data_IF_633953439931
#
_entry.id   IF_633953439931
#
_cell.length_a   1.000
_cell.length_b   1.000
_cell.length_c   1.000
_cell.angle_alpha   90.00
_cell.angle_beta   90.00
_cell.angle_gamma   90.00
#
_symmetry.space_group_name_H-M   'P 1'
#
loop_
_entity.id
_entity.type
_entity.pdbx_description
1 polymer ?
#
# COMPACT_ATOMS: atom_id res chain seq x y z
N UNK A 1 0.92 -9.74 -0.30
CA UNK A 1 0.46 -9.54 -1.24
C UNK A 1 -1.30 -9.52 -1.08
N UNK A 2 -1.42 -11.02 -0.67
CA UNK A 2 -2.60 -11.09 -0.75
C UNK A 2 -3.70 -10.76 0.53
N UNK A 3 -2.82 -10.31 1.50
CA UNK A 3 -3.46 -9.60 2.93
C UNK A 3 -3.40 -8.49 2.94
N UNK A 4 -2.37 -8.08 1.92
CA UNK A 4 -2.40 -6.47 1.60
C UNK A 4 -3.46 -5.95 0.78
N UNK A 5 -3.69 -6.88 -0.80
CA UNK A 5 -4.66 -6.52 -1.39
C UNK A 5 -6.18 -6.69 -0.77
N UNK A 6 -6.64 -7.68 0.50
CA UNK A 6 -7.69 -7.55 1.20
C UNK A 6 -7.78 -6.19 1.72
N UNK A 7 -6.64 -5.88 2.32
CA UNK A 7 -7.09 -4.72 3.63
C UNK A 7 -7.27 -3.25 2.81
N UNK A 8 -6.54 -3.30 1.44
CA UNK A 8 -6.96 -2.26 0.51
C UNK A 8 -8.40 -1.89 -0.24
N UNK A 9 -8.71 -3.61 -0.63
CA UNK A 9 -10.05 -3.83 -0.33
C UNK A 9 -11.20 -3.23 0.58
N UNK A 10 -11.11 -3.22 1.52
CA UNK A 10 -12.31 -3.45 2.71
C UNK A 10 -11.72 -1.75 3.02
N UNK A 11 -10.73 -0.93 3.18
CA UNK A 11 -10.68 0.00 3.70
C UNK A 11 -10.96 1.06 2.43
N UNK A 12 -10.95 0.87 1.15
CA UNK A 12 -11.93 1.51 -0.17
C UNK A 12 -13.39 1.69 -0.17
N UNK A 13 -13.92 0.12 0.43
CA UNK A 13 -15.18 0.40 0.41
C UNK A 13 -15.60 0.98 2.01
N UNK A 14 -15.34 0.36 3.09
CA UNK A 14 -15.12 1.39 4.15
C UNK A 14 -14.88 3.07 4.04
N UNK A 15 -14.07 3.24 2.92
CA UNK A 15 -13.67 4.73 2.62
C UNK A 15 -15.10 5.43 2.12
N UNK A 16 -15.65 4.73 0.98
CA UNK A 16 -16.66 4.85 0.19
C UNK A 16 -17.80 5.21 1.22
N UNK A 17 -18.21 4.06 2.20
CA UNK A 17 -19.31 4.12 2.53
C UNK A 17 -19.40 5.53 3.62
N UNK A 18 -17.86 5.54 4.68
CA UNK A 18 -18.39 6.62 5.27
C UNK A 18 -18.49 7.78 4.67
N UNK A 19 -17.63 8.06 3.31
CA UNK A 19 -17.89 9.16 2.38
C UNK A 19 -19.35 9.58 2.40
N UNK A 20 -20.16 8.51 2.14
CA UNK A 20 -22.02 8.45 1.67
C UNK A 20 -22.38 8.65 3.35
N UNK A 21 -22.29 8.44 3.95
CA UNK A 21 -22.52 8.62 5.39
C UNK A 21 -22.18 10.17 5.95
N UNK A 22 -20.99 11.12 5.14
CA UNK A 22 -20.45 12.16 5.71
C UNK A 22 -21.38 13.37 5.01
N UNK A 23 -21.70 12.90 3.68
CA UNK A 23 -22.31 13.55 2.65
C UNK A 23 -23.87 13.82 2.92
N UNK A 24 -24.52 12.37 3.18
CA UNK A 24 -25.75 12.53 4.14
C UNK A 24 -26.11 13.21 4.92
N UNK A 25 -25.25 13.53 5.57
CA UNK A 25 -25.50 13.62 7.34
C UNK A 25 -25.92 12.88 8.52
N UNK A 26 -25.91 11.53 8.17
CA UNK A 26 -26.62 10.69 8.76
C UNK A 26 -25.81 9.38 8.79
N UNK A 27 -25.50 8.77 9.33
CA UNK A 27 -24.49 7.22 9.37
C UNK A 27 -25.23 6.01 8.83
N UNK A 28 -26.54 5.75 8.83
CA UNK A 28 -27.91 5.01 8.37
C UNK A 28 -27.79 4.79 6.71
N UNK A 29 -27.41 6.27 5.77
CA UNK A 29 -27.13 6.17 4.51
C UNK A 29 -26.19 5.37 3.77
N UNK A 30 -25.15 5.76 4.59
CA UNK A 30 -24.16 4.33 4.52
C UNK A 30 -24.11 2.95 3.68
N UNK A 31 -25.83 2.50 4.37
CA UNK A 31 -26.25 1.21 4.75
C UNK A 31 -27.58 1.55 3.30
N UNK A 32 -27.61 2.54 2.49
CA UNK A 32 -28.86 2.85 1.82
C UNK A 32 -27.69 2.48 0.54
N UNK A 33 -28.21 1.31 -0.45
CA UNK A 33 -28.08 1.09 -1.74
C UNK A 33 -27.69 1.78 -2.66
N UNK A 34 -29.04 2.94 -2.83
CA UNK A 34 -29.37 3.93 -3.67
C UNK A 34 -27.96 5.37 -2.87
N UNK A 35 -28.10 5.41 -2.02
CA UNK A 35 -26.81 6.85 -1.97
C UNK A 35 -25.69 6.08 -1.71
N UNK A 36 -25.15 5.26 -1.85
CA UNK A 36 -24.22 4.61 -2.08
C UNK A 36 -23.44 4.60 -3.23
N UNK A 37 -24.55 4.07 -3.87
CA UNK A 37 -24.33 3.83 -5.47
C UNK A 37 -24.44 5.70 -6.06
N UNK A 38 -24.81 6.10 -5.55
CA UNK A 38 -25.22 7.85 -6.05
C UNK A 38 -23.66 8.39 -5.81
N UNK A 39 -23.46 8.35 -4.72
CA UNK A 39 -21.65 9.05 -4.15
C UNK A 39 -20.47 8.18 -5.18
N UNK A 40 -21.20 7.05 -4.98
CA UNK A 40 -20.33 5.99 -6.03
C UNK A 40 -19.95 6.51 -7.29
N UNK A 41 -20.67 6.92 -8.12
CA UNK A 41 -20.91 7.20 -9.66
C UNK A 41 -20.63 8.77 -9.79
N UNK A 42 -21.45 9.76 -9.06
CA UNK A 42 -21.28 10.96 -9.50
C UNK A 42 -20.45 12.04 -8.70
N UNK A 43 -19.72 11.22 -7.77
CA UNK A 43 -18.09 11.89 -7.14
C UNK A 43 -16.96 11.71 -7.89
N UNK A 44 -16.01 12.34 -7.84
CA UNK A 44 -14.82 11.82 -8.05
C UNK A 44 -14.27 11.16 -6.92
N UNK A 45 -14.14 11.30 -5.66
CA UNK A 45 -13.58 10.30 -5.06
C UNK A 45 -14.37 9.21 -4.83
N UNK A 46 -15.49 9.22 -5.59
CA UNK A 46 -16.32 7.59 -4.96
C UNK A 46 -15.79 6.74 -6.21
N UNK A 47 -15.89 8.15 -7.15
CA UNK A 47 -14.87 6.81 -8.64
C UNK A 47 -13.58 6.04 -8.27
N UNK A 48 -12.93 7.13 -7.65
CA UNK A 48 -11.44 6.73 -6.57
C UNK A 48 -11.10 5.58 -6.23
N UNK A 49 -12.74 4.99 -5.37
CA UNK A 49 -12.71 4.46 -4.69
C UNK A 49 -12.93 3.47 -5.17
N UNK A 50 -13.55 3.22 -6.35
CA UNK A 50 -14.29 2.32 -6.87
C UNK A 50 -13.11 1.43 -7.88
N UNK A 51 -12.34 2.54 -8.72
CA UNK A 51 -10.87 2.21 -9.28
C UNK A 51 -9.97 1.38 -8.56
N UNK A 52 -9.83 2.01 -7.35
CA UNK A 52 -9.01 1.33 -6.49
C UNK A 52 -9.17 0.09 -5.66
N UNK A 53 -10.72 -0.27 -5.52
CA UNK A 53 -11.14 -1.42 -5.11
C UNK A 53 -10.86 -2.64 -6.46
N UNK A 54 -11.42 -2.37 -7.83
CA UNK A 54 -11.49 -3.00 -8.75
C UNK A 54 -9.60 -3.44 -9.21
N UNK A 55 -9.09 -2.51 -9.08
CA UNK A 55 -7.29 -2.98 -8.86
C UNK A 55 -6.75 -3.92 -8.80
N UNK A 56 -7.19 -3.63 -7.19
CA UNK A 56 -6.88 -4.58 -6.24
C UNK A 56 -7.57 -6.23 -6.28
N UNK A 57 -8.59 -6.00 -6.56
CA UNK A 57 -9.55 -6.97 -7.22
C UNK A 57 -8.57 -7.71 -8.07
N UNK A 58 -8.35 -7.19 -9.61
CA UNK A 58 -7.63 -7.81 -10.76
C UNK A 58 -6.21 -8.09 -10.05
N UNK A 59 -5.64 -7.59 -9.17
CA UNK A 59 -4.46 -8.17 -8.58
C UNK A 59 -4.38 -9.14 -7.96
N UNK A 60 -5.23 -9.51 -6.98
CA UNK A 60 -5.64 -11.07 -6.45
C UNK A 60 -6.36 -12.08 -7.41
N UNK A 61 -6.72 -11.50 -8.36
CA UNK A 61 -7.42 -12.38 -9.80
C UNK A 61 -5.94 -13.17 -10.16
N UNK A 62 -5.14 -12.21 -10.70
CA UNK A 62 -4.00 -12.33 -11.05
C UNK A 62 -3.10 -13.14 -10.32
N UNK A 63 -2.92 -13.20 -9.44
CA UNK A 63 -2.02 -13.84 -8.82
C UNK A 63 -2.82 -14.99 -7.85
N UNK A 64 -3.76 -15.49 -7.88
CA UNK A 64 -4.66 -16.45 -7.74
C UNK A 64 -4.87 -17.64 -9.29
N UNK A 65 -4.45 -17.04 -10.15
CA UNK A 65 -4.71 -17.69 -11.45
C UNK A 65 -3.33 -18.11 -11.68
N UNK A 66 -2.18 -17.03 -11.43
CA UNK A 66 -1.15 -16.78 -11.93
C UNK A 66 -0.14 -17.33 -11.23
N UNK A 67 -0.28 -18.45 -10.36
CA UNK A 67 0.32 -19.37 -8.96
C UNK A 67 1.84 -19.77 -9.50
N UNK A 68 2.70 -18.50 -9.00
CA UNK A 68 4.27 -18.80 -8.78
C UNK A 68 4.92 -18.68 -9.94
N UNK A 69 4.25 -17.62 -10.86
CA UNK A 69 4.74 -17.28 -12.43
C UNK A 69 5.62 -15.66 -12.04
N UNK A 70 7.03 -14.94 -12.33
CA UNK A 70 7.37 -13.76 -11.71
C UNK A 70 6.50 -12.88 -12.37
N UNK A 71 6.17 -13.15 -13.97
CA UNK A 71 5.58 -12.51 -14.48
C UNK A 71 4.23 -12.08 -13.98
N UNK A 72 3.11 -12.73 -13.23
CA UNK A 72 1.41 -12.61 -12.61
C UNK A 72 2.25 -11.43 -11.65
N UNK A 73 3.27 -12.04 -10.46
CA UNK A 73 4.23 -10.99 -9.49
C UNK A 73 4.34 -9.98 -10.32
N UNK A 74 4.93 -8.91 -11.09
CA UNK A 74 4.93 -7.72 -11.97
C UNK A 74 3.51 -7.10 -12.27
N UNK A 75 2.67 -7.81 -12.90
CA UNK A 75 1.35 -8.01 -13.28
C UNK A 75 0.89 -6.78 -11.75
N UNK A 76 0.74 -7.81 -10.97
CA UNK A 76 0.05 -7.64 -9.52
C UNK A 76 0.34 -6.46 -8.89
N UNK A 77 2.03 -5.68 -9.17
CA UNK A 77 2.70 -4.58 -8.99
C UNK A 77 2.04 -3.62 -9.53
N UNK A 78 2.26 -3.63 -10.81
CA UNK A 78 1.68 -2.73 -11.69
C UNK A 78 0.21 -2.12 -11.42
N UNK A 79 -0.21 -3.37 -11.00
CA UNK A 79 -1.92 -2.61 -10.93
C UNK A 79 -2.15 -2.09 -9.27
N UNK A 80 -1.13 -2.84 -8.62
CA UNK A 80 -0.98 -2.10 -6.79
C UNK A 80 -0.89 -0.63 -6.91
N UNK A 81 0.46 -0.31 -8.08
CA UNK A 81 0.95 1.42 -8.17
C UNK A 81 -0.28 2.18 -9.25
N UNK A 82 -1.49 1.58 -9.72
CA UNK A 82 -2.34 2.29 -10.66
C UNK A 82 -3.20 2.48 -8.66
N UNK A 83 -3.63 1.72 -8.17
CA UNK A 83 -4.60 1.30 -7.17
C UNK A 83 -3.92 2.67 -6.15
N UNK A 84 -2.75 2.82 -5.65
CA UNK A 84 -2.03 3.47 -4.95
C UNK A 84 -1.81 5.62 -5.82
N UNK A 85 -2.00 5.14 -7.27
CA UNK A 85 -2.64 6.77 -7.99
C UNK A 85 -3.73 7.16 -7.61
N UNK A 86 -4.70 6.28 -7.46
CA UNK A 86 -6.19 6.43 -7.09
C UNK A 86 -5.95 7.49 -5.64
N UNK A 87 -5.05 7.54 -4.99
CA UNK A 87 -5.27 8.43 -4.00
C UNK A 87 -5.07 9.78 -4.21
N UNK A 88 -4.52 10.18 -5.25
CA UNK A 88 -4.58 11.39 -5.33
C UNK A 88 -5.41 12.32 -5.82
N UNK A 89 -6.82 11.17 -6.59
CA UNK A 89 -7.92 12.06 -6.55
C UNK A 89 -8.75 12.25 -4.78
N UNK A 90 -7.91 11.87 -3.71
CA UNK A 90 -8.50 12.20 -2.18
C UNK A 90 -7.67 13.58 -1.80
N UNK A 91 -6.85 14.15 -2.73
CA UNK A 91 -6.28 15.18 -2.74
C UNK A 91 -6.69 16.56 -2.93
N UNK A 92 -6.23 17.87 -2.81
CA UNK A 92 -6.47 18.81 -3.11
C UNK A 92 -6.54 19.43 -4.94
N UNK A 93 -5.19 18.38 -5.56
CA UNK A 93 -5.03 18.55 -6.81
C UNK A 93 -6.21 18.07 -7.90
N UNK A 94 -6.93 17.31 -7.72
CA UNK A 94 -8.72 16.94 -8.19
C UNK A 94 -9.38 18.22 -8.44
N UNK A 95 -9.44 19.17 -7.57
CA UNK A 95 -10.43 19.94 -7.58
C UNK A 95 -9.19 21.29 -8.47
N UNK A 96 -8.87 21.60 -8.86
CA UNK A 96 -8.04 22.66 -9.11
C UNK A 96 -8.38 22.69 -11.07
N UNK A 97 -9.23 23.88 -11.22
CA UNK A 97 -9.40 24.01 -12.98
C UNK A 97 -7.91 24.36 -13.39
N UNK A 98 -7.80 24.29 -14.68
CA UNK A 98 -6.81 24.25 -15.34
C UNK A 98 -5.62 23.15 -15.51
N UNK A 99 -4.55 24.08 -16.64
CA UNK A 99 -3.61 22.89 -16.66
C UNK A 99 -2.45 22.94 -15.35
N UNK A 100 -2.86 23.57 -14.34
CA UNK A 100 -1.86 23.56 -13.25
C UNK A 100 -2.27 22.10 -12.64
N UNK A 101 -3.90 22.25 -12.29
CA UNK A 101 -4.71 21.08 -11.55
C UNK A 101 -4.10 19.84 -12.68
N UNK A 102 -3.17 19.50 -13.57
CA UNK A 102 -3.07 18.21 -13.81
C UNK A 102 -1.53 18.07 -13.81
N UNK A 103 -0.86 18.84 -13.53
CA UNK A 103 0.56 19.05 -12.61
C UNK A 103 0.27 18.71 -11.47
N UNK A 104 0.06 19.59 -10.42
CA UNK A 104 -0.62 18.78 -8.70
C UNK A 104 -1.54 17.69 -8.90
N UNK A 105 -2.20 16.76 -9.61
CA UNK A 105 -2.35 15.87 -9.47
C UNK A 105 -1.07 14.59 -10.20
N UNK A 106 -0.29 15.16 -10.84
CA UNK A 106 0.90 14.66 -11.69
C UNK A 106 1.94 14.33 -9.62
N UNK A 107 1.84 15.14 -9.32
CA UNK A 107 2.81 15.42 -8.22
C UNK A 107 2.25 14.32 -7.30
N UNK A 108 0.84 14.62 -6.86
CA UNK A 108 0.00 13.93 -5.59
C UNK A 108 -0.08 12.72 -6.42
N UNK A 109 0.36 11.95 -7.34
CA UNK A 109 0.48 10.63 -7.64
C UNK A 109 2.02 10.13 -7.46
N UNK A 110 2.81 10.99 -7.92
CA UNK A 110 4.49 10.95 -7.66
C UNK A 110 4.86 10.80 -6.18
N UNK A 111 3.80 11.70 -5.58
CA UNK A 111 4.10 11.90 -3.99
C UNK A 111 3.51 10.62 -3.16
N UNK A 112 2.42 9.99 -3.53
CA UNK A 112 1.56 9.02 -3.21
C UNK A 112 2.85 7.46 -3.26
N UNK A 113 3.26 7.78 -4.44
CA UNK A 113 4.02 6.29 -4.78
C UNK A 113 5.62 6.52 -4.01
N UNK A 114 6.26 7.71 -3.56
CA UNK A 114 7.34 8.19 -2.93
C UNK A 114 7.00 7.28 -1.42
N UNK A 115 6.33 8.22 -1.12
CA UNK A 115 5.49 7.73 0.49
C UNK A 115 5.14 6.01 0.81
N UNK A 116 4.59 5.71 -0.40
CA UNK A 116 4.72 3.76 -0.05
C UNK A 116 5.82 3.72 -0.07
N UNK A 117 6.76 3.85 -1.11
CA UNK A 117 8.33 3.07 -1.49
C UNK A 117 8.93 3.49 0.12
N UNK A 118 8.56 4.92 0.59
CA UNK A 118 9.71 5.43 1.89
C UNK A 118 8.76 4.20 2.90
N UNK A 119 7.69 4.23 3.28
CA UNK A 119 7.02 3.33 3.95
C UNK A 119 7.35 1.84 3.79
N UNK A 120 7.31 1.30 2.86
CA UNK A 120 7.89 0.21 2.51
C UNK A 120 9.11 -0.30 3.18
N UNK A 121 10.31 0.82 2.63
CA UNK A 121 11.48 0.11 3.25
C UNK A 121 11.69 0.50 4.65
N UNK A 122 10.80 1.49 5.32
CA UNK A 122 10.74 1.42 6.90
C UNK A 122 10.73 0.14 7.74
N UNK A 123 9.68 -0.54 6.71
CA UNK A 123 8.89 -1.65 7.28
C UNK A 123 9.78 -2.73 7.12
N UNK A 124 10.52 -2.89 6.39
CA UNK A 124 11.34 -3.74 5.71
C UNK A 124 13.05 -3.27 6.59
N UNK A 125 13.70 -2.36 6.59
CA UNK A 125 14.58 -2.16 7.70
C UNK A 125 13.87 -2.31 9.75
N UNK A 126 12.81 -2.12 9.95
CA UNK A 126 12.57 -2.39 11.02
C UNK A 126 12.90 -4.04 11.24
N UNK A 127 12.05 -4.73 10.21
CA UNK A 127 12.38 -6.47 10.44
C UNK A 127 14.02 -7.01 10.02
N UNK A 128 14.75 -6.37 9.14
CA UNK A 128 15.79 -6.31 9.48
C UNK A 128 16.92 -6.57 11.21
N UNK A 129 16.33 -5.74 11.41
CA UNK A 129 16.84 -5.09 12.61
C UNK A 129 16.53 -5.71 13.57
N UNK A 130 14.94 -6.50 13.90
CA UNK A 130 14.34 -7.16 14.47
C UNK A 130 15.04 -8.61 14.60
N UNK A 131 15.17 -9.09 13.39
CA UNK A 131 16.18 -10.37 12.95
C UNK A 131 17.46 -10.10 13.87
N UNK A 132 18.02 -8.98 13.25
CA UNK A 132 19.81 -8.73 13.93
C UNK A 132 19.81 -9.01 15.59
N UNK A 133 18.53 -8.56 16.58
CA UNK A 133 19.07 -8.97 17.80
C UNK A 133 18.21 -9.66 18.21
N UNK A 134 17.74 -10.77 17.41
CA UNK A 134 17.69 -11.96 18.10
C UNK A 134 18.92 -13.18 17.44
N UNK A 135 19.86 -12.63 17.12
CA UNK A 135 21.03 -13.56 16.90
C UNK A 135 21.93 -13.32 18.43
N UNK A 136 21.78 -14.62 19.23
CA UNK A 136 22.43 -14.42 20.43
C UNK A 136 23.99 -13.82 20.68
N UNK A 137 23.77 -12.27 21.36
CA UNK A 137 25.21 -12.45 21.34
C UNK A 137 26.24 -13.46 21.93
N UNK A 138 25.81 -14.41 22.67
CA UNK A 138 26.67 -15.59 22.98
C UNK A 138 27.33 -16.27 21.77
N UNK A 139 26.91 -16.23 21.12
CA UNK A 139 27.17 -17.53 19.78
C UNK A 139 28.36 -16.27 18.84
N UNK A 140 28.38 -15.23 19.24
CA UNK A 140 29.55 -14.51 18.52
C UNK A 140 30.79 -14.32 19.66
N UNK A 141 30.17 -14.54 21.15
CA UNK A 141 31.56 -14.02 21.94
C UNK A 141 32.56 -15.41 21.79
N UNK A 142 31.67 -16.39 21.65
CA UNK A 142 32.30 -18.04 21.44
C UNK A 142 33.15 -17.58 20.28
N UNK A 143 33.19 -17.72 19.27
CA UNK A 143 33.68 -17.49 18.05
C UNK A 143 35.29 -16.10 17.90
N UNK A 144 35.11 -15.39 18.88
CA UNK A 144 35.88 -14.20 18.89
C UNK A 144 36.84 -15.06 20.25
N UNK A 145 36.28 -15.44 21.19
CA UNK A 145 37.21 -16.59 22.20
C UNK A 145 38.02 -17.38 21.57
N UNK A 146 37.34 -17.81 20.47
CA UNK A 146 38.12 -19.79 19.94
C UNK A 146 39.11 -18.96 18.96
N UNK A 147 38.77 -17.90 18.48
CA UNK A 147 39.50 -17.19 17.59
C UNK A 147 40.91 -16.79 18.24
N UNK A 148 41.16 -16.32 19.13
CA UNK A 148 42.26 -15.81 20.08
C UNK A 148 43.25 -17.14 20.60
N UNK A 149 42.45 -18.27 20.77
CA UNK A 149 43.37 -19.39 21.19
C UNK A 149 44.38 -19.83 20.07
N UNK A 150 44.00 -19.55 18.98
CA UNK A 150 44.96 -20.06 17.66
C UNK A 150 45.65 -19.35 16.78
N UNK A 151 46.12 -18.12 18.17
CA UNK A 151 46.91 -17.32 17.67
C UNK A 151 48.54 -17.73 17.97
N UNK A 152 49.55 -18.21 16.72
CA UNK A 152 50.55 -18.69 16.90
C UNK A 152 51.32 -17.68 17.46
N UNK A 153 51.97 -18.52 18.64
CA UNK A 153 53.42 -17.88 19.06
C UNK A 153 54.20 -17.67 18.37
N UNK A 154 54.75 -16.26 18.34
CA UNK A 154 55.51 -16.18 17.24
C UNK A 154 56.76 -16.31 18.41
N UNK A 155 57.95 -17.13 17.99
CA UNK A 155 59.13 -17.42 18.34
C UNK A 155 59.81 -16.14 18.34
#
# INVERSE_FOLDING_TARGET
>A
MLVSILVLALSAGAGLLLQTAMMAGVATAALDPTAVAYVAQSTELGRAHIARAGLAFAAALVLIAGRGGGVARWIAVALLLGAVASFAWSGHGASTEGGSGLLHLAADIVHAWAAALWLGALIAFGLLLRRSSGADPRASRGLWAGSRLQAPARS
#
